data_IF_883455698508
#
_entry.id   IF_883455698508
#
_cell.length_a   1.000
_cell.length_b   1.000
_cell.length_c   1.000
_cell.angle_alpha   90.00
_cell.angle_beta   90.00
_cell.angle_gamma   90.00
#
_symmetry.space_group_name_H-M   'P 1'
#
loop_
_entity.id
_entity.type
_entity.pdbx_description
1 polymer ?
#
# COMPACT_ATOMS: atom_id res chain seq x y z
N UNK A 1 -8.14 -19.36 11.70
CA UNK A 1 -8.63 -17.81 11.62
C UNK A 1 -10.24 -17.90 11.29
N UNK A 2 -11.08 -16.98 11.33
CA UNK A 2 -12.17 -17.27 11.15
C UNK A 2 -12.61 -16.57 10.32
N UNK A 3 -13.22 -16.80 9.12
CA UNK A 3 -13.72 -16.04 7.90
C UNK A 3 -14.10 -14.61 8.16
N UNK A 4 -14.97 -14.63 9.14
CA UNK A 4 -15.78 -13.63 9.30
C UNK A 4 -14.79 -12.08 10.03
N UNK A 5 -13.64 -12.52 10.90
CA UNK A 5 -12.60 -11.48 11.20
C UNK A 5 -11.47 -11.46 9.94
N UNK A 6 -11.63 -11.79 8.90
CA UNK A 6 -11.48 -11.54 7.39
C UNK A 6 -11.72 -10.41 7.03
N UNK A 7 -13.00 -10.35 6.79
CA UNK A 7 -13.87 -10.17 5.95
C UNK A 7 -14.41 -8.57 6.84
N UNK A 8 -13.86 -8.38 8.04
CA UNK A 8 -14.57 -7.33 9.20
C UNK A 8 -13.28 -6.75 8.77
N UNK A 9 -11.82 -7.40 8.11
CA UNK A 9 -11.03 -6.15 8.14
C UNK A 9 -10.27 -5.96 7.10
N UNK A 10 -10.88 -6.85 5.56
CA UNK A 10 -10.91 -6.23 4.40
C UNK A 10 -11.89 -5.56 3.41
N UNK A 11 -13.62 -5.60 4.80
CA UNK A 11 -14.50 -5.03 4.05
C UNK A 11 -14.68 -3.65 4.69
N UNK A 12 -13.80 -3.86 5.75
CA UNK A 12 -14.33 -2.51 6.91
C UNK A 12 -13.63 -0.91 6.12
N UNK A 13 -14.79 -0.01 6.65
CA UNK A 13 -14.66 1.34 6.61
C UNK A 13 -13.05 1.76 6.15
N UNK A 14 -12.13 1.55 6.84
CA UNK A 14 -10.34 1.14 6.20
C UNK A 14 -9.85 0.93 4.86
N UNK A 15 -10.55 0.10 4.80
CA UNK A 15 -10.26 -0.28 3.23
C UNK A 15 -10.39 0.37 2.02
N UNK A 16 -12.13 0.44 2.32
CA UNK A 16 -12.98 1.36 1.66
C UNK A 16 -12.15 3.19 1.58
N UNK A 17 -11.93 3.01 2.47
CA UNK A 17 -10.89 4.98 2.73
C UNK A 17 -10.06 4.95 1.74
N UNK A 18 -9.09 3.95 1.97
CA UNK A 18 -7.90 4.02 1.14
C UNK A 18 -8.18 4.31 -0.69
N UNK A 19 -9.06 3.37 -0.89
CA UNK A 19 -9.85 3.19 -1.93
C UNK A 19 -10.18 4.40 -2.38
N UNK A 20 -10.96 5.11 -1.70
CA UNK A 20 -10.96 6.74 -2.16
C UNK A 20 -10.58 7.58 -2.14
N UNK A 21 -9.09 7.28 -1.31
CA UNK A 21 -7.88 7.62 -1.45
C UNK A 21 -7.17 8.30 -2.43
N UNK A 22 -6.66 6.95 -2.97
CA UNK A 22 -6.18 6.47 -4.30
C UNK A 22 -6.96 7.22 -5.08
N UNK A 23 -8.71 7.41 -4.98
CA UNK A 23 -9.47 7.65 -6.42
C UNK A 23 -8.57 9.11 -6.28
N UNK A 24 -8.71 9.70 -5.37
CA UNK A 24 -8.62 11.33 -5.22
C UNK A 24 -6.83 11.52 -5.73
N UNK A 25 -6.22 10.43 -5.99
CA UNK A 25 -4.24 10.72 -5.98
C UNK A 25 -3.95 10.70 -4.79
N UNK A 26 -4.48 10.64 -4.07
CA UNK A 26 -3.32 10.70 -2.71
C UNK A 26 -3.53 9.54 -1.85
N UNK A 27 -2.04 9.32 -1.78
CA UNK A 27 -1.95 7.98 -0.65
C UNK A 27 -1.64 8.11 1.01
N UNK A 28 -2.84 7.92 1.81
CA UNK A 28 -2.86 7.98 2.66
C UNK A 28 -3.30 6.70 3.79
N UNK A 29 -1.88 7.04 4.92
CA UNK A 29 -1.98 5.73 5.84
C UNK A 29 -2.68 6.20 6.85
N UNK A 30 -2.79 4.92 8.29
CA UNK A 30 -3.04 5.61 9.30
C UNK A 30 -2.47 5.65 10.49
N UNK A 31 -2.71 6.79 11.13
CA UNK A 31 -1.98 6.90 12.31
C UNK A 31 -2.43 7.71 13.62
N UNK A 32 -2.07 6.55 14.54
CA UNK A 32 -2.32 6.82 15.88
C UNK A 32 -2.74 7.92 16.40
N UNK A 33 -4.15 8.22 16.79
CA UNK A 33 -3.95 9.37 17.38
C UNK A 33 -3.25 9.75 18.93
N UNK A 34 -3.34 8.96 19.75
CA UNK A 34 -2.97 8.38 21.36
C UNK A 34 -1.68 8.78 20.89
N UNK A 35 -0.95 7.64 20.40
CA UNK A 35 0.97 7.14 20.86
C UNK A 35 1.18 7.55 19.08
N UNK A 36 0.89 8.50 18.31
CA UNK A 36 1.40 8.36 17.10
C UNK A 36 1.52 7.73 15.96
N UNK A 37 1.78 6.38 16.21
CA UNK A 37 2.40 5.53 15.53
C UNK A 37 1.52 5.27 14.26
N UNK A 38 2.42 4.76 13.20
CA UNK A 38 1.72 4.72 11.76
C UNK A 38 1.31 3.45 11.71
N UNK A 39 0.70 3.05 10.59
CA UNK A 39 0.47 1.91 10.76
C UNK A 39 -0.46 1.78 9.04
N UNK A 40 0.45 0.58 8.82
CA UNK A 40 -0.53 0.12 7.26
C UNK A 40 0.18 -2.01 7.87
N UNK A 41 -1.19 -2.36 7.06
CA UNK A 41 -2.24 -2.37 7.06
C UNK A 41 -3.62 -1.35 8.00
N UNK A 42 -4.29 -1.12 7.84
CA UNK A 42 -5.93 -0.53 8.58
C UNK A 42 -6.25 -1.55 9.86
N UNK A 43 -6.00 -1.19 10.96
CA UNK A 43 -6.50 -2.21 11.80
C UNK A 43 -7.48 -1.47 12.90
N UNK A 44 -8.93 -2.29 13.65
CA UNK A 44 -9.39 -1.56 14.30
C UNK A 44 -8.82 -1.08 15.80
N UNK A 45 -7.39 -1.57 15.95
CA UNK A 45 -7.23 -1.09 17.29
C UNK A 45 -5.50 -1.08 17.29
N UNK A 46 -4.89 0.45 17.83
CA UNK A 46 -3.48 0.84 17.88
C UNK A 46 -2.87 -1.26 18.50
N UNK A 47 -1.70 -1.65 17.63
CA UNK A 47 -1.23 -2.86 18.41
C UNK A 47 0.09 -2.44 19.34
N UNK A 48 0.00 -0.94 19.46
CA UNK A 48 1.26 -0.63 20.75
C UNK A 48 0.12 -0.13 21.74
N UNK A 49 -0.85 0.21 21.73
CA UNK A 49 -1.04 1.56 22.96
C UNK A 49 -2.91 0.70 23.04
N UNK A 50 -3.40 -0.01 22.25
CA UNK A 50 -4.97 0.26 21.80
C UNK A 50 -5.82 0.68 21.77
N UNK A 51 -5.76 2.09 21.45
CA UNK A 51 -6.16 3.30 21.00
C UNK A 51 -7.02 2.44 19.53
N UNK A 52 -8.60 3.09 19.58
CA UNK A 52 -9.51 2.74 18.39
C UNK A 52 -9.61 3.98 17.85
N UNK A 53 -9.06 5.08 17.54
CA UNK A 53 -9.07 6.31 17.16
C UNK A 53 -7.61 6.51 16.24
N UNK A 54 -8.27 6.75 14.81
CA UNK A 54 -7.14 6.58 14.31
C UNK A 54 -7.21 7.81 13.08
N UNK A 55 -5.86 8.48 12.37
CA UNK A 55 -6.08 10.00 11.35
C UNK A 55 -5.45 9.02 10.35
N UNK A 56 -6.23 9.92 9.04
CA UNK A 56 -5.77 9.50 8.01
C UNK A 56 -4.74 10.50 7.60
N UNK A 57 -3.45 10.70 7.37
CA UNK A 57 -2.27 11.12 6.91
C UNK A 57 -2.09 10.70 5.47
N UNK A 58 -2.13 12.61 4.69
CA UNK A 58 -0.89 12.03 3.63
C UNK A 58 0.59 11.86 3.63
N UNK A 59 1.21 10.98 3.31
CA UNK A 59 2.34 10.11 3.15
C UNK A 59 3.01 10.81 1.80
N UNK A 60 2.57 11.20 1.04
CA UNK A 60 3.17 11.95 -0.46
C UNK A 60 3.60 10.50 -1.17
N UNK A 61 4.24 11.17 -1.74
CA UNK A 61 4.93 10.53 -3.17
C UNK A 61 6.66 9.68 -2.87
N UNK A 62 6.93 9.92 -1.97
CA UNK A 62 8.48 9.43 -1.91
C UNK A 62 8.18 8.04 -1.26
N UNK A 63 9.52 7.22 -1.80
CA UNK A 63 9.46 5.42 -0.95
C UNK A 63 10.96 5.01 -1.50
N UNK A 64 11.18 4.22 -0.67
CA UNK A 64 12.18 3.49 -1.04
C UNK A 64 12.32 2.13 -0.93
N UNK A 65 12.46 0.94 -2.01
CA UNK A 65 12.30 -0.39 -2.30
C UNK A 65 12.99 -1.25 -1.09
N UNK A 66 12.02 -1.68 -0.38
CA UNK A 66 12.50 -2.42 0.24
C UNK A 66 12.61 -3.90 0.24
N UNK A 67 12.10 -4.64 -0.56
CA UNK A 67 12.20 -5.79 -1.45
C UNK A 67 10.82 -5.88 -2.39
N UNK A 68 11.31 -6.48 -3.54
CA UNK A 68 10.90 -6.77 -4.78
C UNK A 68 10.51 -8.31 -5.06
N UNK A 69 9.34 -8.10 -6.50
CA UNK A 69 9.65 -10.00 -6.98
C UNK A 69 9.15 -9.63 -8.71
N UNK A 70 9.49 -10.25 -9.27
CA UNK A 70 8.93 -10.32 -10.47
C UNK A 70 7.97 -11.30 -10.53
N UNK A 71 6.93 -11.50 -10.92
CA UNK A 71 5.94 -12.53 -11.32
C UNK A 71 5.55 -12.40 -12.42
N UNK A 72 6.19 -13.88 -13.04
CA UNK A 72 6.18 -14.36 -14.15
C UNK A 72 5.16 -15.62 -14.80
N UNK A 73 4.76 -16.02 -13.86
CA UNK A 73 3.48 -16.80 -13.68
C UNK A 73 2.69 -16.71 -11.87
N UNK A 74 1.60 -15.76 -12.45
CA UNK A 74 0.54 -15.15 -11.23
C UNK A 74 -0.30 -16.60 -10.87
N UNK A 75 -0.66 -16.84 -9.19
CA UNK A 75 -1.04 -17.80 -9.03
C UNK A 75 -2.67 -17.46 -9.18
N UNK A 76 -2.92 -16.10 -9.51
CA UNK A 76 -4.18 -15.72 -9.44
C UNK A 76 -4.59 -14.38 -10.88
N UNK A 77 -4.98 -14.39 -11.71
CA UNK A 77 -5.10 -13.44 -12.88
C UNK A 77 -6.38 -12.65 -12.40
N UNK A 78 -5.69 -11.48 -12.56
CA UNK A 78 -6.92 -9.99 -12.32
C UNK A 78 -6.35 -9.06 -13.69
N UNK A 79 -7.38 -9.02 -14.10
CA UNK A 79 -7.67 -7.71 -15.06
C UNK A 79 -6.86 -6.64 -15.21
N UNK A 80 -5.97 -5.95 -15.90
CA UNK A 80 -4.65 -5.10 -16.46
C UNK A 80 -3.53 -5.56 -15.45
N UNK A 81 -3.26 -6.75 -15.03
CA UNK A 81 -2.15 -6.90 -14.67
C UNK A 81 -1.82 -7.94 -15.14
N UNK A 82 -1.47 -8.17 -16.33
CA UNK A 82 -0.62 -9.38 -17.08
C UNK A 82 0.90 -9.42 -16.80
N UNK A 83 1.31 -10.61 -16.74
CA UNK A 83 2.75 -11.49 -16.71
C UNK A 83 3.46 -10.59 -17.60
N UNK A 84 5.04 -10.44 -17.52
CA UNK A 84 5.61 -10.27 -16.12
C UNK A 84 5.46 -8.49 -15.66
N UNK A 85 5.32 -8.73 -14.77
CA UNK A 85 5.16 -7.45 -13.88
C UNK A 85 5.95 -7.19 -12.55
N UNK A 86 6.45 -6.35 -12.08
CA UNK A 86 7.32 -6.16 -10.92
C UNK A 86 6.14 -5.94 -9.64
N UNK A 87 6.31 -6.51 -8.16
CA UNK A 87 5.87 -6.20 -7.29
C UNK A 87 6.81 -5.36 -6.56
N UNK A 88 6.67 -4.19 -6.09
CA UNK A 88 7.49 -4.06 -4.53
C UNK A 88 6.93 -3.63 -3.26
N UNK A 89 7.86 -4.04 -2.41
CA UNK A 89 7.26 -3.35 -0.76
C UNK A 89 8.02 -2.47 -0.89
N UNK A 90 7.23 -0.86 -0.65
CA UNK A 90 7.96 0.35 -0.76
C UNK A 90 7.89 0.65 0.58
N UNK A 91 8.85 0.84 1.25
CA UNK A 91 9.26 1.73 2.74
C UNK A 91 9.20 3.40 2.20
N UNK A 92 8.13 3.98 3.40
CA UNK A 92 8.16 5.03 3.52
C UNK A 92 8.28 5.76 4.25
N UNK A 93 9.75 6.35 4.15
CA UNK A 93 10.80 7.00 5.51
C UNK A 93 9.70 8.09 6.50
N UNK A 94 9.44 9.05 5.31
CA UNK A 94 8.16 9.71 6.79
C UNK A 94 7.18 9.35 7.30
N UNK A 95 6.50 7.98 6.96
CA UNK A 95 6.17 7.02 7.92
C UNK A 95 6.74 6.05 8.61
N UNK A 96 7.54 6.35 10.00
CA UNK A 96 8.47 5.68 10.57
C UNK A 96 8.80 4.28 10.05
N UNK A 97 9.07 4.53 8.26
CA UNK A 97 9.08 3.29 8.10
C UNK A 97 8.14 2.21 7.44
N UNK A 98 6.86 2.29 7.39
CA UNK A 98 5.61 1.56 7.33
C UNK A 98 5.73 1.24 5.50
N UNK A 99 5.47 -0.04 5.17
CA UNK A 99 5.16 -0.46 3.68
C UNK A 99 4.37 -0.52 3.31
N UNK A 100 4.00 -0.21 1.88
CA UNK A 100 3.40 -0.49 1.16
C UNK A 100 3.52 -1.16 -0.23
N UNK A 101 2.65 -1.67 -1.01
CA UNK A 101 2.63 -2.77 -2.10
C UNK A 101 2.46 -2.04 -3.02
N UNK A 102 2.98 -2.00 -4.31
CA UNK A 102 3.32 -1.11 -5.52
C UNK A 102 3.63 -1.73 -6.46
N UNK A 103 3.10 -1.42 -7.66
CA UNK A 103 3.36 -1.97 -9.26
C UNK A 103 4.69 -1.10 -9.45
N UNK A 104 5.76 -1.57 -10.13
CA UNK A 104 6.76 -0.97 -10.95
C UNK A 104 5.61 -0.35 -12.37
N UNK A 105 6.27 0.67 -13.10
CA UNK A 105 5.65 1.32 -14.11
C UNK A 105 6.14 0.32 -15.57
N UNK A 106 7.66 0.41 -15.36
CA UNK A 106 8.02 -0.15 -16.15
C UNK A 106 8.73 -1.71 -15.80
N UNK A 107 8.33 -2.94 -15.94
CA UNK A 107 8.68 -4.22 -15.61
C UNK A 107 10.12 -4.71 -16.07
N UNK A 108 10.79 -4.21 -16.94
CA UNK A 108 11.75 -4.33 -18.09
C UNK A 108 13.15 -4.66 -16.97
N UNK A 109 12.98 -3.18 -16.27
CA UNK A 109 14.24 -3.11 -15.37
C UNK A 109 13.62 -3.60 -13.81
N UNK A 110 14.52 -4.02 -13.52
CA UNK A 110 14.27 -5.12 -11.78
C UNK A 110 14.93 -3.21 -10.64
N UNK A 111 14.06 -3.06 -9.72
CA UNK A 111 14.61 -2.10 -9.11
C UNK A 111 15.64 -3.07 -7.94
N UNK A 112 16.61 -2.28 -7.44
CA UNK A 112 17.59 -2.46 -6.41
C UNK A 112 16.89 -2.19 -4.77
N UNK A 113 17.30 -2.95 -3.87
CA UNK A 113 16.72 -2.58 -2.68
C UNK A 113 17.44 -1.81 -2.15
N UNK A 114 16.49 -0.44 -1.82
CA UNK A 114 17.51 0.67 -1.33
C UNK A 114 17.13 1.86 -1.90
N UNK A 115 16.56 1.55 -3.58
CA UNK A 115 16.24 2.41 -4.59
C UNK A 115 15.50 3.44 -3.90
N UNK A 116 15.73 4.51 -4.09
CA UNK A 116 14.59 5.50 -3.94
C UNK A 116 13.82 5.58 -5.34
N UNK A 117 12.51 5.65 -4.77
CA UNK A 117 11.31 5.55 -5.66
C UNK A 117 10.38 6.91 -5.97
N UNK A 118 9.41 7.31 -6.73
CA UNK A 118 8.21 7.90 -6.56
C UNK A 118 7.26 6.89 -6.49
N UNK A 119 6.15 7.17 -5.92
CA UNK A 119 4.69 6.13 -5.80
C UNK A 119 3.70 7.17 -6.47
N UNK A 120 2.63 6.80 -7.19
CA UNK A 120 1.72 7.31 -7.91
C UNK A 120 0.00 6.56 -7.84
N UNK A 121 -0.32 7.50 -8.11
CA UNK A 121 -1.88 6.65 -7.84
C UNK A 121 -1.95 6.45 -9.95
N UNK A 122 -2.25 5.04 -10.36
CA UNK A 122 -2.35 5.12 -11.17
C UNK A 122 -4.13 4.41 -11.45
N UNK A 123 -4.88 5.32 -12.09
CA UNK A 123 -6.16 5.05 -12.33
C UNK A 123 -6.66 3.35 -13.61
N UNK A 124 -6.93 2.52 -12.87
CA UNK A 124 -7.21 1.18 -13.21
C UNK A 124 -8.68 1.53 -13.87
N UNK A 125 -9.01 0.31 -14.85
CA UNK A 125 -10.67 0.59 -14.86
C UNK A 125 -11.60 0.37 -14.42
N UNK A 126 -11.52 -0.56 -13.14
CA UNK A 126 -11.89 -1.21 -11.64
C UNK A 126 -11.79 -0.41 -10.76
N UNK A 127 -10.34 -0.44 -10.31
CA UNK A 127 -9.96 0.73 -9.44
C UNK A 127 -8.67 1.30 -9.57
N UNK A 128 -8.25 2.13 -8.85
CA UNK A 128 -7.21 2.91 -8.39
C UNK A 128 -6.23 2.02 -7.89
N UNK A 129 -4.55 1.42 -8.16
CA UNK A 129 -3.43 0.77 -8.32
C UNK A 129 -2.91 1.72 -7.81
N UNK A 130 -1.50 1.34 -6.28
CA UNK A 130 -0.42 2.44 -6.12
C UNK A 130 0.71 1.73 -7.15
N UNK A 131 1.37 2.31 -7.91
CA UNK A 131 2.42 2.41 -8.91
C UNK A 131 3.65 2.76 -8.51
N UNK A 132 4.75 2.32 -8.74
CA UNK A 132 5.98 3.34 -8.41
C UNK A 132 6.96 2.72 -9.56
N UNK A 133 7.94 4.32 -9.53
CA UNK A 133 8.67 4.38 -11.12
C UNK A 133 10.07 5.10 -10.06
N UNK A 134 11.40 4.69 -10.65
CA UNK A 134 12.61 5.69 -10.11
C UNK A 134 12.22 7.24 -10.57
#
# INVERSE_FOLDING_TARGET
>A
MPEEFLSDVLDGDGYRFWHLSLDQGVVRITRCQDCRRWQWYPLVACPACGCQTWQWDDVGTSGVVHSWTRVIRPTVRRPGLEPPYVLGVIELPQADGARLVALAVSPDEDPRIGDTVQLRVRRGESESILVFQH
#
